data_IF_663218169947
#
_entry.id   IF_663218169947
#
_cell.length_a   1.000
_cell.length_b   1.000
_cell.length_c   1.000
_cell.angle_alpha   90.00
_cell.angle_beta   90.00
_cell.angle_gamma   90.00
#
_symmetry.space_group_name_H-M   'P 1'
#
loop_
_entity.id
_entity.type
_entity.pdbx_description
1 polymer ?
#
# COMPACT_ATOMS: atom_id res chain seq x y z
N UNK A 1 -14.50 9.27 -5.18
CA UNK A 1 -13.64 8.51 -4.84
C UNK A 1 -13.44 7.37 -6.05
N UNK A 2 -12.51 7.67 -6.83
CA UNK A 2 -12.94 6.32 -7.79
C UNK A 2 -11.50 5.06 -7.27
N UNK A 3 -11.76 4.20 -7.81
CA UNK A 3 -10.69 3.21 -7.66
C UNK A 3 -9.63 2.94 -8.60
N UNK A 4 -8.93 2.70 -8.49
CA UNK A 4 -8.12 2.08 -9.09
C UNK A 4 -7.04 1.10 -9.00
N UNK A 5 -6.39 0.42 -10.38
CA UNK A 5 -5.41 -0.81 -10.33
C UNK A 5 -4.12 -0.31 -9.67
N UNK A 6 -2.99 -1.35 -9.36
CA UNK A 6 -1.89 -1.33 -9.35
C UNK A 6 -1.58 -2.39 -9.90
N UNK A 7 -0.34 -2.24 -10.24
CA UNK A 7 0.04 -3.80 -10.44
C UNK A 7 1.47 -3.80 -9.90
N UNK A 8 2.06 -4.53 -9.69
CA UNK A 8 3.59 -4.88 -8.90
C UNK A 8 4.31 -6.09 -9.27
N UNK A 9 5.39 -6.26 -9.20
CA UNK A 9 6.03 -7.75 -9.82
C UNK A 9 6.57 -7.85 -8.72
N UNK A 10 6.65 -9.44 -8.12
CA UNK A 10 6.69 -9.69 -6.83
C UNK A 10 7.37 -11.26 -7.20
N UNK A 11 8.46 -11.39 -6.60
CA UNK A 11 9.14 -13.00 -7.00
C UNK A 11 7.93 -13.78 -6.16
N UNK A 12 8.23 -14.86 -6.57
CA UNK A 12 7.62 -15.93 -5.62
C UNK A 12 7.78 -16.26 -4.10
N UNK A 13 9.20 -15.97 -4.02
CA UNK A 13 9.50 -16.61 -2.32
C UNK A 13 8.73 -15.53 -1.40
N UNK A 14 8.69 -14.17 -2.08
CA UNK A 14 8.34 -13.04 -1.42
C UNK A 14 6.71 -13.07 -1.26
N UNK A 15 6.32 -13.68 -2.27
CA UNK A 15 4.26 -13.82 -2.39
C UNK A 15 4.19 -14.53 -1.51
N UNK A 16 5.06 -15.46 -1.46
CA UNK A 16 4.63 -16.98 -0.93
C UNK A 16 4.85 -16.70 0.59
N UNK A 17 5.95 -15.82 1.35
CA UNK A 17 5.45 -15.52 2.51
C UNK A 17 4.95 -14.44 2.60
N UNK A 18 4.31 -13.42 1.67
CA UNK A 18 3.08 -12.62 2.31
C UNK A 18 2.04 -13.17 2.15
N UNK A 19 2.23 -14.39 1.39
CA UNK A 19 0.74 -15.23 1.85
C UNK A 19 0.50 -16.02 3.56
N UNK A 20 1.40 -16.33 4.11
CA UNK A 20 1.85 -16.62 5.05
C UNK A 20 1.79 -15.61 6.32
N UNK A 21 2.24 -14.68 5.74
CA UNK A 21 1.78 -13.90 7.00
C UNK A 21 0.56 -12.77 6.94
N UNK A 22 -0.22 -12.90 5.85
CA UNK A 22 -1.43 -12.51 6.08
C UNK A 22 -2.59 -13.39 6.27
N UNK A 23 -2.20 -15.03 5.96
CA UNK A 23 -2.74 -16.34 6.42
C UNK A 23 -2.61 -15.49 8.37
N UNK A 24 -1.82 -15.66 8.84
CA UNK A 24 -1.24 -15.79 10.73
C UNK A 24 -1.91 -14.54 10.81
N UNK A 25 -2.54 -13.18 10.36
CA UNK A 25 -3.52 -11.85 10.58
C UNK A 25 -4.43 -12.56 10.10
N UNK A 26 -4.99 -13.31 9.55
CA UNK A 26 -6.59 -13.22 9.00
C UNK A 26 -6.99 -12.37 7.81
N UNK A 27 -5.63 -12.05 7.16
CA UNK A 27 -6.20 -11.39 5.54
C UNK A 27 -6.11 -12.36 4.73
N UNK A 28 -6.72 -11.43 3.48
CA UNK A 28 -6.07 -11.61 2.33
C UNK A 28 -4.67 -10.87 2.25
N UNK A 29 -3.85 -11.83 1.24
CA UNK A 29 -2.91 -11.01 0.42
C UNK A 29 -3.15 -9.68 0.38
N UNK A 30 -4.20 -9.58 -0.46
CA UNK A 30 -4.37 -7.80 -1.18
C UNK A 30 -5.07 -7.07 0.31
N UNK A 31 -5.38 -7.68 1.38
CA UNK A 31 -5.54 -7.08 2.51
C UNK A 31 -4.62 -6.37 3.02
N UNK A 32 -3.79 -7.60 2.94
CA UNK A 32 -2.00 -7.23 4.06
C UNK A 32 -1.34 -6.45 3.18
N UNK A 33 -1.44 -6.24 1.88
CA UNK A 33 -0.79 -5.14 0.88
C UNK A 33 -1.33 -3.76 1.23
N UNK A 34 -2.53 -3.32 1.19
CA UNK A 34 -3.15 -2.19 1.17
C UNK A 34 -2.64 -1.83 3.07
N UNK A 35 -3.02 -2.30 3.76
CA UNK A 35 -2.57 -1.92 5.00
C UNK A 35 -1.62 -1.61 4.93
N UNK A 36 -0.19 -2.33 4.19
CA UNK A 36 1.25 -2.74 4.37
C UNK A 36 1.28 -0.92 3.58
N UNK A 37 0.85 -0.43 2.21
CA UNK A 37 0.79 0.28 2.00
C UNK A 37 0.06 2.08 2.78
N UNK A 38 -0.91 1.44 3.55
CA UNK A 38 -1.75 2.83 4.36
C UNK A 38 -0.23 3.00 5.19
N UNK A 39 0.06 2.20 6.43
CA UNK A 39 1.23 2.41 7.33
C UNK A 39 2.28 2.86 6.71
N UNK A 40 2.93 3.05 5.76
CA UNK A 40 3.63 3.20 4.17
C UNK A 40 3.68 4.84 4.50
N UNK A 41 2.27 5.56 4.17
CA UNK A 41 1.98 6.64 3.91
C UNK A 41 2.04 7.04 5.32
N UNK A 42 1.14 6.91 5.97
CA UNK A 42 1.10 7.28 7.30
C UNK A 42 2.66 7.28 7.88
N UNK A 43 3.55 6.99 7.78
CA UNK A 43 4.89 7.07 8.38
C UNK A 43 5.41 8.12 7.63
N UNK A 44 5.10 8.63 6.40
CA UNK A 44 6.14 9.71 5.26
C UNK A 44 5.16 10.53 6.33
N UNK A 45 3.69 10.57 6.39
CA UNK A 45 3.19 12.08 6.78
C UNK A 45 3.32 12.19 8.04
N UNK A 46 3.80 11.60 8.85
CA UNK A 46 4.14 11.76 10.51
C UNK A 46 5.44 12.50 10.25
N UNK A 47 6.25 12.23 9.12
CA UNK A 47 7.88 12.79 9.23
C UNK A 47 7.19 14.20 8.46
N UNK A 48 6.80 14.25 7.18
CA UNK A 48 7.02 15.28 6.58
C UNK A 48 5.72 16.05 6.43
N UNK A 49 4.53 15.45 7.37
CA UNK A 49 3.70 16.56 7.02
C UNK A 49 2.39 15.71 5.98
N UNK A 50 1.15 15.97 5.84
CA UNK A 50 0.17 15.36 5.48
C UNK A 50 0.45 15.77 3.83
N UNK A 51 0.10 14.63 2.74
CA UNK A 51 0.29 14.83 1.38
C UNK A 51 -1.42 15.50 1.08
N UNK A 52 -0.64 16.46 0.16
CA UNK A 52 -2.54 17.30 0.02
C UNK A 52 -2.21 17.52 -1.27
N UNK A 53 -3.04 16.92 -2.27
CA UNK A 53 -3.23 17.01 -3.93
C UNK A 53 -4.27 17.93 -4.34
N UNK A 54 -5.37 18.49 -3.40
CA UNK A 54 -6.04 19.16 -3.68
C UNK A 54 -6.03 20.25 -4.58
N UNK A 55 -5.46 21.13 -4.13
CA UNK A 55 -4.82 22.48 -5.18
C UNK A 55 -3.93 22.11 -6.47
N UNK A 56 -3.15 20.99 -6.34
CA UNK A 56 -2.69 20.94 -7.69
C UNK A 56 -3.05 19.76 -8.18
N UNK A 57 -2.73 19.12 -8.88
CA UNK A 57 -3.41 18.49 -10.05
C UNK A 57 -2.32 17.95 -10.24
N UNK A 58 -1.92 17.13 -9.89
CA UNK A 58 -0.65 16.94 -10.17
C UNK A 58 -0.13 15.61 -10.43
N UNK A 59 -0.23 14.88 -10.55
CA UNK A 59 0.61 14.10 -10.73
C UNK A 59 1.03 13.07 -11.12
N UNK A 60 1.95 13.37 -10.79
CA UNK A 60 3.06 12.06 -10.58
C UNK A 60 2.93 11.23 -10.52
N UNK A 61 2.93 10.88 -10.75
CA UNK A 61 2.83 9.46 -10.75
C UNK A 61 3.01 8.91 -10.92
#
# INVERSE_FOLDING_TARGET
MSTKSLSIRIDDEMLNKLHVVADYEGRSANSQILILIRGCIEKYEEKFGVIDFEKKKDTRQ
#
